data_IF_405951638899
#
_entry.id   IF_405951638899
#
_cell.length_a   1.000
_cell.length_b   1.000
_cell.length_c   1.000
_cell.angle_alpha   90.00
_cell.angle_beta   90.00
_cell.angle_gamma   90.00
#
_symmetry.space_group_name_H-M   'P 1'
#
loop_
_entity.id
_entity.type
_entity.pdbx_description
1 polymer ?
#
# COMPACT_ATOMS: atom_id res chain seq x y z
N UNK A 1 6.27 -12.46 -15.44
CA UNK A 1 5.52 -11.47 -15.27
C UNK A 1 4.27 -11.92 -14.49
N UNK A 2 5.01 -11.27 -13.10
CA UNK A 2 3.27 -11.94 -11.75
C UNK A 2 2.21 -11.23 -11.73
N UNK A 3 1.29 -11.55 -12.34
CA UNK A 3 -0.07 -11.12 -12.47
C UNK A 3 -0.49 -10.83 -11.14
N UNK A 4 -1.10 -9.75 -10.89
CA UNK A 4 -1.45 -9.16 -10.06
C UNK A 4 -1.86 -9.53 -8.89
N UNK A 5 -1.63 -9.14 -7.33
CA UNK A 5 -1.70 -9.66 -6.11
C UNK A 5 -3.46 -9.40 -5.94
N UNK A 6 -3.58 -10.35 -5.23
CA UNK A 6 -5.20 -10.22 -4.73
C UNK A 6 -5.28 -10.65 -3.64
N UNK A 7 -5.59 -9.20 -2.69
CA UNK A 7 -5.81 -9.38 -1.13
C UNK A 7 -7.08 -9.61 -0.84
N UNK A 8 -7.45 -9.99 0.43
CA UNK A 8 -8.60 -10.55 1.04
C UNK A 8 -8.65 -9.52 2.69
N UNK A 9 -9.44 -8.29 2.47
CA UNK A 9 -9.76 -8.61 4.53
C UNK A 9 -10.95 -8.30 4.57
N UNK A 10 -10.78 -9.18 5.79
CA UNK A 10 -12.11 -9.75 6.71
C UNK A 10 -12.40 -8.66 7.17
N UNK A 11 -13.30 -7.73 7.34
CA UNK A 11 -13.85 -6.48 8.66
C UNK A 11 -14.97 -7.09 9.44
N UNK A 12 -14.72 -6.82 10.35
CA UNK A 12 -15.93 -7.41 11.24
C UNK A 12 -16.45 -6.51 12.08
N UNK A 13 -17.47 -6.12 11.35
CA UNK A 13 -18.33 -4.87 12.40
C UNK A 13 -19.17 -5.37 12.98
N UNK A 14 -18.93 -5.24 14.41
CA UNK A 14 -19.97 -5.53 15.20
C UNK A 14 -21.03 -4.40 15.28
N UNK A 15 -22.67 -5.01 14.86
CA UNK A 15 -23.75 -4.52 15.78
C UNK A 15 -24.40 -4.70 16.75
N UNK A 16 -25.13 -3.81 17.15
CA UNK A 16 -25.55 -3.50 18.63
C UNK A 16 -26.75 -4.60 18.60
N UNK A 17 -26.95 -5.50 17.09
CA UNK A 17 -27.83 -6.58 17.32
C UNK A 17 -27.23 -7.91 17.43
N UNK A 18 -27.61 -8.56 18.45
CA UNK A 18 -27.03 -9.56 18.80
C UNK A 18 -27.33 -11.12 17.73
N UNK A 19 -27.44 -11.26 16.70
CA UNK A 19 -28.43 -11.96 15.81
C UNK A 19 -27.28 -11.76 14.17
N UNK A 20 -26.71 -11.35 14.10
CA UNK A 20 -25.96 -11.01 12.18
C UNK A 20 -24.69 -10.47 12.05
N UNK A 21 -23.98 -11.23 12.67
CA UNK A 21 -22.16 -10.45 12.01
C UNK A 21 -22.56 -10.41 10.62
N UNK A 22 -22.32 -9.27 9.94
CA UNK A 22 -22.36 -8.95 8.97
C UNK A 22 -21.08 -8.92 8.31
N UNK A 23 -20.29 -9.76 8.09
CA UNK A 23 -18.53 -9.79 7.82
C UNK A 23 -19.14 -8.74 6.01
N UNK A 24 -18.21 -7.60 6.22
CA UNK A 24 -17.93 -7.03 5.04
C UNK A 24 -17.08 -7.52 4.63
N UNK A 25 -16.34 -7.74 3.40
CA UNK A 25 -15.35 -8.47 2.20
C UNK A 25 -14.72 -7.38 1.73
N UNK A 26 -14.05 -7.06 2.08
CA UNK A 26 -13.12 -5.94 0.92
C UNK A 26 -12.00 -6.52 0.28
N UNK A 27 -12.11 -6.49 -1.17
CA UNK A 27 -11.21 -7.22 -1.89
C UNK A 27 -10.38 -5.94 -2.62
N UNK A 28 -8.97 -6.50 -2.53
CA UNK A 28 -7.54 -5.58 -3.06
C UNK A 28 -7.16 -6.23 -4.14
N UNK A 29 -6.45 -5.35 -5.00
CA UNK A 29 -5.91 -5.95 -6.54
C UNK A 29 -5.13 -4.60 -7.25
N UNK A 30 -3.97 -4.99 -7.80
CA UNK A 30 -3.33 -4.20 -8.24
C UNK A 30 -3.76 -4.83 -10.26
N UNK A 31 -4.26 -3.83 -10.52
CA UNK A 31 -4.58 -3.68 -12.12
C UNK A 31 -3.60 -2.55 -12.74
N UNK A 32 -2.94 -3.42 -13.86
CA UNK A 32 -2.07 -2.25 -14.79
C UNK A 32 -3.12 -1.72 -15.57
N UNK A 33 -2.66 -0.27 -15.96
CA UNK A 33 -3.01 0.34 -16.85
C UNK A 33 -2.34 0.78 -18.21
N UNK A 34 -2.29 -0.11 -19.56
CA UNK A 34 -1.48 0.20 -20.53
C UNK A 34 -2.03 1.52 -20.80
N UNK A 35 -3.06 1.96 -21.43
CA UNK A 35 -3.73 2.99 -21.79
C UNK A 35 -3.31 4.40 -21.11
N UNK A 36 -2.61 4.05 -19.32
CA UNK A 36 -2.62 5.82 -18.70
C UNK A 36 -0.89 5.36 -18.43
N UNK A 37 -0.05 5.50 -19.46
CA UNK A 37 1.66 5.19 -19.62
C UNK A 37 1.97 3.70 -18.66
N UNK A 38 1.62 3.17 -18.55
CA UNK A 38 1.73 1.76 -17.78
C UNK A 38 2.04 1.68 -16.52
N UNK A 39 0.83 2.07 -15.73
CA UNK A 39 0.91 2.61 -14.39
C UNK A 39 0.11 1.53 -14.12
N UNK A 40 0.60 0.99 -12.33
CA UNK A 40 -0.43 0.32 -11.69
C UNK A 40 -1.27 1.09 -10.61
N UNK A 41 -2.71 0.32 -10.73
CA UNK A 41 -4.11 0.86 -9.94
C UNK A 41 -4.02 0.13 -8.83
N UNK A 42 -4.14 0.35 -7.74
CA UNK A 42 -5.03 -0.42 -6.67
C UNK A 42 -6.17 -0.06 -6.98
N UNK A 43 -6.96 -1.14 -7.14
CA UNK A 43 -8.66 -1.21 -7.11
C UNK A 43 -8.97 -1.85 -5.80
N UNK A 44 -10.25 -1.46 -5.77
CA UNK A 44 -11.29 -1.87 -4.31
C UNK A 44 -12.38 -3.20 -5.16
N UNK A 45 -12.87 -4.08 -4.51
CA UNK A 45 -14.25 -4.27 -4.53
C UNK A 45 -14.83 -4.29 -3.19
N UNK A 46 -16.03 -3.82 -3.05
CA UNK A 46 -16.97 -3.74 -1.43
C UNK A 46 -18.00 -4.73 -1.55
N UNK A 47 -18.01 -5.89 -1.08
CA UNK A 47 -19.39 -6.62 -1.73
C UNK A 47 -20.43 -6.46 -0.97
N UNK A 48 -20.41 -5.45 -0.40
CA UNK A 48 -21.76 -4.61 0.36
C UNK A 48 -22.58 -3.69 -0.01
N UNK A 49 -21.37 -2.94 -1.64
CA UNK A 49 -22.22 -1.69 -1.72
C UNK A 49 -23.25 -1.87 -2.64
N UNK A 50 -24.25 -1.03 -1.67
CA UNK A 50 -25.84 -1.33 -2.89
C UNK A 50 -25.90 -0.53 -4.36
N UNK A 51 -24.85 0.40 -4.73
CA UNK A 51 -24.80 0.90 -6.04
C UNK A 51 -24.29 0.06 -6.94
N UNK A 52 -24.25 0.39 -8.36
CA UNK A 52 -24.12 -0.67 -9.49
C UNK A 52 -22.79 -0.62 -10.42
N UNK A 53 -21.90 -0.25 -9.23
CA UNK A 53 -20.69 -0.86 -9.60
C UNK A 53 -19.58 -0.93 -7.90
N UNK A 54 -19.23 -1.92 -7.90
CA UNK A 54 -18.83 -2.90 -6.63
C UNK A 54 -17.25 -2.85 -6.30
N UNK A 55 -17.08 -2.46 -7.72
CA UNK A 55 -15.83 -1.99 -8.13
C UNK A 55 -14.95 -0.59 -8.44
N UNK A 56 -14.05 -0.59 -7.29
CA UNK A 56 -14.08 1.32 -7.89
C UNK A 56 -11.78 1.30 -7.94
N UNK A 57 -11.00 2.15 -8.38
CA UNK A 57 -9.86 2.43 -8.40
C UNK A 57 -10.08 3.35 -7.20
N UNK A 58 -9.08 3.17 -6.12
CA UNK A 58 -9.00 3.68 -5.02
C UNK A 58 -7.31 4.86 -5.08
N UNK A 59 -6.39 4.18 -5.39
CA UNK A 59 -5.56 5.15 -6.12
C UNK A 59 -5.48 6.16 -6.51
N UNK A 60 -4.85 7.65 -6.33
CA UNK A 60 -4.69 8.66 -6.99
C UNK A 60 -4.95 8.49 -8.53
N UNK A 61 -4.90 9.41 -9.57
CA UNK A 61 -4.71 8.96 -10.84
C UNK A 61 -3.06 9.20 -11.34
N UNK A 62 -2.67 10.46 -10.67
CA UNK A 62 -1.19 10.60 -10.64
C UNK A 62 -0.16 9.86 -10.29
N UNK A 63 -1.03 8.66 -9.46
CA UNK A 63 -0.13 7.56 -8.79
C UNK A 63 0.04 6.32 -9.71
N UNK A 64 1.55 5.52 -9.68
CA UNK A 64 1.49 4.60 -10.14
C UNK A 64 1.92 3.83 -8.90
N UNK A 65 1.48 2.62 -8.35
CA UNK A 65 1.92 1.64 -7.54
C UNK A 65 2.39 0.65 -8.09
N UNK A 66 3.77 1.02 -8.02
CA UNK A 66 4.71 0.12 -8.30
C UNK A 66 6.56 0.34 -7.65
N UNK A 67 6.82 -0.59 -7.36
CA UNK A 67 8.07 -0.28 -6.63
C UNK A 67 9.45 -0.55 -7.58
N UNK A 68 11.03 -0.43 -7.19
CA UNK A 68 11.57 -0.83 -7.88
C UNK A 68 12.68 -1.33 -7.34
N UNK A 69 12.72 -1.85 -6.29
CA UNK A 69 13.34 -2.87 -5.16
C UNK A 69 13.56 -4.26 -6.34
N UNK A 70 15.00 -4.90 -6.79
CA UNK A 70 15.14 -5.44 -7.67
C UNK A 70 14.80 -5.46 -8.61
N UNK A 71 14.46 -4.46 -8.87
CA UNK A 71 14.02 -4.21 -10.81
C UNK A 71 13.20 -4.83 -11.08
N UNK A 72 12.44 -5.79 -10.49
CA UNK A 72 11.77 -6.91 -10.75
C UNK A 72 10.32 -6.11 -10.37
N UNK A 73 10.26 -5.47 -9.12
CA UNK A 73 8.55 -4.70 -8.66
C UNK A 73 7.64 -5.22 -8.20
N UNK A 74 7.83 -6.23 -7.20
CA UNK A 74 6.71 -6.98 -6.81
C UNK A 74 6.46 -5.99 -5.34
N UNK A 75 5.68 -6.50 -4.34
CA UNK A 75 4.69 -5.87 -2.97
C UNK A 75 5.21 -4.61 -2.76
N UNK A 76 4.22 -3.57 -3.80
CA UNK A 76 4.67 -2.51 -3.38
C UNK A 76 3.08 -1.84 -2.92
N UNK A 77 2.59 -2.49 -2.24
CA UNK A 77 1.10 -2.26 -1.45
C UNK A 77 1.29 -3.30 -0.21
N UNK A 78 0.76 -2.29 1.20
CA UNK A 78 0.83 -3.27 2.42
C UNK A 78 -1.36 -3.16 2.68
N UNK A 79 -1.62 -3.93 2.98
CA UNK A 79 -2.67 -3.77 3.50
C UNK A 79 -2.88 -4.35 4.66
N UNK A 80 -3.96 -3.69 5.82
CA UNK A 80 -4.12 -4.29 6.85
C UNK A 80 -6.18 -4.31 7.10
N UNK A 81 -6.44 -4.90 7.65
CA UNK A 81 -8.11 -4.85 8.35
C UNK A 81 -8.60 -3.67 8.93
N UNK A 82 -7.67 -2.94 9.65
CA UNK A 82 -7.89 -1.58 9.95
C UNK A 82 -7.02 -0.15 10.16
N UNK A 83 -6.26 -0.77 9.01
CA UNK A 83 -5.78 -0.11 8.82
C UNK A 83 -5.74 1.15 7.26
N UNK A 84 -5.36 2.22 6.70
CA UNK A 84 -5.37 2.61 5.55
C UNK A 84 -4.57 1.87 5.12
N UNK A 85 -4.52 1.68 3.19
CA UNK A 85 -3.72 1.05 2.52
C UNK A 85 -2.18 2.26 2.44
N UNK A 86 -1.30 0.71 2.56
CA UNK A 86 0.27 1.53 2.45
C UNK A 86 0.82 1.51 0.98
N UNK A 87 1.02 2.03 0.18
CA UNK A 87 2.15 1.71 -1.42
C UNK A 87 3.72 2.27 -1.17
N UNK A 88 3.78 2.29 -2.28
CA UNK A 88 4.67 2.18 -3.04
C UNK A 88 4.34 3.59 -3.98
N UNK A 89 4.90 4.73 -4.38
CA UNK A 89 4.79 5.10 -5.76
C UNK A 89 5.69 5.24 -6.53
N UNK A 90 5.62 4.78 -7.65
CA UNK A 90 6.45 4.89 -8.44
C UNK A 90 7.17 6.11 -8.81
N UNK A 91 7.19 7.07 -9.09
CA UNK A 91 7.89 8.47 -9.54
C UNK A 91 8.21 8.71 -8.42
N UNK A 92 8.44 8.70 -6.57
CA UNK A 92 9.07 9.37 -5.76
C UNK A 92 10.02 8.56 -4.97
N UNK A 93 9.45 7.10 -5.16
CA UNK A 93 9.69 5.28 -4.24
C UNK A 93 9.59 5.62 -3.17
N UNK A 94 8.59 6.86 -2.49
CA UNK A 94 8.38 6.91 -1.64
C UNK A 94 7.32 5.62 -0.74
N UNK A 95 7.59 5.64 0.35
CA UNK A 95 6.01 4.89 1.09
C UNK A 95 5.17 5.95 1.18
N UNK A 96 3.71 5.82 0.90
CA UNK A 96 2.36 6.55 0.66
C UNK A 96 1.55 5.77 2.21
N UNK A 97 0.45 7.02 2.34
CA UNK A 97 -0.61 6.19 3.16
C UNK A 97 -1.75 6.66 2.09
N UNK A 98 -2.89 5.96 1.57
CA UNK A 98 -3.57 6.24 0.92
C UNK A 98 -4.84 7.07 2.13
N UNK A 99 -4.97 7.94 2.09
CA UNK A 99 -6.20 8.88 3.16
C UNK A 99 -7.35 8.85 2.09
N UNK A 100 -8.79 8.67 2.75
CA UNK A 100 -10.15 9.26 2.08
C UNK A 100 -10.05 10.75 1.61
N UNK A 101 -10.05 11.02 0.53
CA UNK A 101 -10.24 12.38 0.42
C UNK A 101 -11.58 13.46 1.30
N UNK A 102 -10.84 14.81 2.09
CA UNK A 102 -11.95 15.07 2.86
C UNK A 102 -12.89 15.87 2.11
N UNK A 103 -13.28 15.93 0.74
CA UNK A 103 -14.00 16.72 0.28
C UNK A 103 -15.81 15.79 -0.14
N UNK A 104 -15.03 14.40 0.37
CA UNK A 104 -16.48 13.40 0.03
C UNK A 104 -17.26 12.90 1.02
N UNK A 105 -17.19 14.23 2.26
CA UNK A 105 -17.70 14.26 3.66
C UNK A 105 -19.52 14.10 3.97
N UNK A 106 -20.61 13.43 2.36
CA UNK A 106 -21.51 13.04 2.78
C UNK A 106 -21.85 12.13 3.62
N UNK A 107 -21.23 11.54 4.93
CA UNK A 107 -21.43 10.66 5.42
C UNK A 107 -21.40 9.16 5.29
N UNK A 108 -20.61 9.06 4.17
CA UNK A 108 -20.67 7.76 4.17
C UNK A 108 -18.98 7.49 3.13
N UNK A 109 -18.44 7.33 4.21
CA UNK A 109 -16.63 6.75 4.05
C UNK A 109 -16.25 6.04 3.03
N UNK A 110 -17.10 4.95 3.09
CA UNK A 110 -17.12 4.18 2.15
C UNK A 110 -17.49 4.40 0.30
N UNK A 111 -17.94 5.09 -0.13
CA UNK A 111 -18.18 5.94 -1.24
C UNK A 111 -17.30 6.48 -2.15
N UNK A 112 -16.43 7.38 -1.29
CA UNK A 112 -15.35 8.12 -2.05
C UNK A 112 -14.04 7.56 -2.86
N UNK A 113 -14.35 7.38 -4.17
CA UNK A 113 -13.89 6.76 -5.27
C UNK A 113 -12.14 6.65 -5.02
N UNK A 114 -11.61 8.48 -5.31
CA UNK A 114 -10.33 8.36 -4.90
C UNK A 114 -10.09 9.15 -3.90
N UNK A 115 -8.58 8.15 -3.53
CA UNK A 115 -7.93 8.74 -2.30
C UNK A 115 -7.14 9.77 -2.69
N UNK A 116 -6.66 9.97 -1.85
CA UNK A 116 -5.01 10.76 -1.41
C UNK A 116 -3.99 10.50 -0.93
N UNK A 117 -2.86 10.77 -1.56
CA UNK A 117 -1.70 9.74 -1.63
C UNK A 117 -0.38 10.68 -0.54
N UNK A 118 -0.37 10.87 0.44
CA UNK A 118 0.55 11.32 1.80
C UNK A 118 1.73 10.70 1.73
N UNK A 119 3.16 11.26 1.65
CA UNK A 119 3.83 10.30 1.88
C UNK A 119 4.22 10.17 3.05
N UNK A 120 5.07 9.36 3.69
CA UNK A 120 5.08 8.38 4.92
C UNK A 120 6.82 8.99 4.76
N UNK A 121 7.93 8.79 3.75
CA UNK A 121 9.52 9.00 3.80
C UNK A 121 9.34 10.25 2.85
N UNK A 122 11.19 11.03 2.90
CA UNK A 122 11.79 11.42 2.21
C UNK A 122 11.29 11.24 0.78
N UNK A 123 11.62 12.62 -0.01
CA UNK A 123 11.47 12.54 -1.46
C UNK A 123 12.30 12.91 -2.14
N UNK A 124 13.95 12.16 -1.52
CA UNK A 124 15.27 12.13 -1.44
C UNK A 124 15.95 10.76 -2.33
N UNK A 125 14.96 10.06 -2.86
CA UNK A 125 14.94 9.22 -3.91
C UNK A 125 16.01 8.04 -3.25
N UNK A 126 16.44 8.07 -2.23
CA UNK A 126 18.15 7.09 -1.36
C UNK A 126 16.71 5.87 -0.87
N UNK A 127 15.72 5.93 -0.62
CA UNK A 127 15.21 4.63 0.24
C UNK A 127 13.87 3.97 -1.27
N UNK A 128 13.95 2.77 -1.25
CA UNK A 128 12.68 1.95 -2.20
C UNK A 128 12.54 0.96 -1.39
N UNK A 129 11.19 0.63 -1.03
CA UNK A 129 10.51 -0.65 -0.36
C UNK A 129 9.71 -1.53 -1.00
N UNK A 130 9.46 -2.62 -0.63
CA UNK A 130 8.38 -3.82 -1.13
C UNK A 130 8.34 -4.85 0.45
N UNK A 131 7.17 -5.62 0.27
CA UNK A 131 7.13 -6.82 0.90
C UNK A 131 6.62 -6.39 2.05
N UNK A 132 6.02 -5.30 2.73
CA UNK A 132 5.59 -5.17 3.75
C UNK A 132 4.30 -5.27 4.74
N UNK A 133 4.47 -5.69 6.26
CA UNK A 133 3.19 -5.94 6.50
C UNK A 133 3.49 -5.16 8.00
N UNK A 134 1.99 -5.03 8.30
CA UNK A 134 2.27 -3.49 9.00
C UNK A 134 1.36 -4.22 10.61
N UNK A 135 2.00 -3.79 11.61
CA UNK A 135 1.78 -4.18 13.03
C UNK A 135 0.61 -2.93 13.61
N UNK A 136 -0.44 -3.49 13.28
CA UNK A 136 -1.77 -2.23 13.54
C UNK A 136 -1.15 -1.40 15.40
N UNK A 137 -0.82 -2.55 16.13
CA UNK A 137 -1.28 -2.21 17.27
C UNK A 137 0.04 -0.63 17.83
N UNK A 138 1.16 -1.55 16.94
CA UNK A 138 2.29 -0.32 17.27
C UNK A 138 2.13 0.64 15.98
N UNK A 139 1.49 0.71 14.88
CA UNK A 139 1.80 1.78 13.78
C UNK A 139 2.80 1.30 13.06
N UNK A 140 3.61 0.48 13.24
CA UNK A 140 4.92 -0.30 12.57
C UNK A 140 4.78 -1.15 11.61
N UNK A 141 5.47 -0.37 10.46
CA UNK A 141 5.53 -1.38 9.13
C UNK A 141 7.07 -1.93 9.02
N UNK A 142 7.29 -3.33 9.01
CA UNK A 142 8.14 -3.87 8.73
C UNK A 142 7.98 -4.46 7.20
N UNK A 143 8.96 -4.38 6.33
CA UNK A 143 9.13 -4.21 5.04
C UNK A 143 10.37 -4.19 4.41
N UNK A 144 10.61 -4.64 3.36
CA UNK A 144 12.09 -4.72 3.19
C UNK A 144 12.49 -3.30 2.15
N UNK A 145 13.88 -2.79 2.48
CA UNK A 145 14.27 -1.59 2.03
C UNK A 145 15.70 -1.60 1.11
N UNK A 146 15.63 -1.41 0.23
CA UNK A 146 16.88 -0.41 -0.16
C UNK A 146 17.32 0.67 -0.20
N UNK A 147 18.55 0.29 0.46
CA UNK A 147 19.59 1.54 0.61
C UNK A 147 20.68 2.03 -0.62
N UNK A 148 20.13 2.99 -1.29
CA UNK A 148 20.78 3.50 -2.61
C UNK A 148 21.75 4.93 -2.33
N UNK A 149 22.03 5.01 -1.16
CA UNK A 149 22.86 6.28 -0.65
C UNK A 149 24.36 6.51 -1.60
N UNK A 150 24.72 5.00 -1.86
CA UNK A 150 25.75 4.86 -3.07
C UNK A 150 25.02 4.27 -4.29
N UNK A 151 24.65 4.64 -5.02
CA UNK A 151 23.48 3.92 -6.26
C UNK A 151 23.97 2.94 -7.19
N UNK A 152 25.27 2.61 -6.95
CA UNK A 152 26.17 1.66 -8.04
C UNK A 152 25.51 0.26 -7.66
N UNK A 153 24.85 -0.70 -8.11
CA UNK A 153 24.23 -1.61 -8.03
C UNK A 153 24.77 -2.54 -6.96
N UNK A 154 26.19 -2.29 -7.33
CA UNK A 154 27.55 -3.09 -5.75
C UNK A 154 27.08 -2.82 -4.44
N UNK A 155 26.86 -1.61 -4.46
CA UNK A 155 26.83 -0.71 -3.16
C UNK A 155 25.10 -0.18 -2.37
N UNK A 156 24.32 -0.46 -3.07
CA UNK A 156 22.94 -0.63 -3.01
C UNK A 156 23.04 -1.97 -1.76
N UNK A 157 22.28 -1.69 -0.37
CA UNK A 157 22.21 -2.52 0.33
C UNK A 157 20.97 -3.04 0.85
N UNK A 158 20.24 -4.01 0.98
CA UNK A 158 19.10 -4.72 1.20
C UNK A 158 18.91 -5.01 2.62
N UNK A 159 17.59 -4.61 3.11
CA UNK A 159 18.02 -4.47 4.57
C UNK A 159 16.28 -4.88 4.86
N UNK A 160 15.85 -5.27 6.07
CA UNK A 160 14.81 -5.29 6.89
C UNK A 160 14.73 -3.93 7.68
N UNK A 161 13.87 -3.25 7.38
CA UNK A 161 13.29 -2.41 8.62
C UNK A 161 11.98 -1.78 9.30
N UNK A 162 11.93 -1.68 10.30
CA UNK A 162 10.57 -0.96 10.85
C UNK A 162 10.71 0.33 10.80
N UNK A 163 9.52 1.03 10.47
CA UNK A 163 9.07 1.88 9.72
C UNK A 163 8.17 2.58 10.79
N UNK A 164 7.90 3.27 11.44
CA UNK A 164 7.10 4.34 12.21
C UNK A 164 6.60 4.82 10.94
N UNK A 165 4.54 4.80 10.65
CA UNK A 165 3.86 4.93 9.66
C UNK A 165 3.52 6.82 9.62
N UNK A 166 3.73 7.01 11.11
CA UNK A 166 3.25 8.39 11.61
C UNK A 166 4.28 9.41 11.06
N UNK A 167 5.81 8.95 11.58
CA UNK A 167 6.51 10.14 11.34
C UNK A 167 7.40 9.37 10.24
N UNK A 168 7.51 8.37 10.02
CA UNK A 168 8.67 8.23 8.62
C UNK A 168 9.99 7.57 9.39
N UNK A 169 10.12 7.60 10.58
CA UNK A 169 11.43 7.44 11.25
C UNK A 169 11.69 5.97 10.81
N UNK A 170 12.93 5.12 10.74
CA UNK A 170 13.27 3.82 10.28
C UNK A 170 14.46 3.28 11.43
N UNK A 171 14.03 1.71 11.89
CA UNK A 171 15.33 1.46 12.26
C UNK A 171 15.50 -0.07 11.59
N UNK A 172 16.32 -0.20 11.18
CA UNK A 172 16.90 -1.26 10.18
C UNK A 172 16.74 -2.28 11.85
N UNK A 173 16.00 -3.29 11.51
CA UNK A 173 16.29 -4.93 12.03
C UNK A 173 17.25 -6.11 11.50
N UNK A 174 17.35 -6.18 10.41
CA UNK A 174 18.40 -6.73 9.92
C UNK A 174 19.05 -6.25 8.33
N UNK A 175 20.21 -7.00 8.18
CA UNK A 175 21.36 -6.34 7.24
C UNK A 175 22.52 -7.41 6.67
N UNK A 176 23.12 -7.27 5.75
CA UNK A 176 23.74 -8.05 5.33
C UNK A 176 23.95 -9.59 4.55
N UNK A 177 22.76 -9.85 4.64
CA UNK A 177 22.90 -10.92 3.98
C UNK A 177 21.42 -10.74 2.38
N UNK A 178 22.54 -10.92 1.39
CA UNK A 178 21.72 -10.49 0.29
C UNK A 178 20.28 -11.56 -0.35
N UNK A 179 19.14 -11.59 0.43
CA UNK A 179 18.40 -12.29 -0.12
C UNK A 179 18.32 -13.45 -1.16
N UNK A 180 19.29 -14.21 -0.60
CA UNK A 180 19.04 -15.50 -1.54
C UNK A 180 18.24 -15.75 -2.98
N UNK A 181 18.56 -15.67 -3.73
CA UNK A 181 17.65 -16.10 -4.61
C UNK A 181 17.28 -17.82 -4.85
#
# INVERSE_FOLDING_TARGET
VKLGSIHVLDQKQSSDDESSTKTTALLYWLEGRPQEGGRNVLCRYNSDATTTTNQQDVSPTDVNVRTRVHEYGGGAVTLSPNSAPLIVNFATQQLCRLVPNKEDDDGDAQTSSLMSCEPITADDNRFRFADGVLDEKTGTLYCVREDHLHPEPKHVVNEIVAVDTQTGDMTVVATGNDFYA
#
